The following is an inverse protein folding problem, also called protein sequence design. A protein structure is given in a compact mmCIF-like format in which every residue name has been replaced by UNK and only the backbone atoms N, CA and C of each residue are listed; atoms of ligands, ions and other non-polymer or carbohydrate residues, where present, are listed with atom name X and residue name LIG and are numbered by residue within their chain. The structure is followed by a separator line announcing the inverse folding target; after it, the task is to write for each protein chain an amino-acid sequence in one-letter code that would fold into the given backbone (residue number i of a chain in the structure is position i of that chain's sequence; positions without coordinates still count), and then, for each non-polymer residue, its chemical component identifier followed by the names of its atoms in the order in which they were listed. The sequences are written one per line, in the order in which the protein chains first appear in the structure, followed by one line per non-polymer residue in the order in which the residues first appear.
data_IF_399385624954
#
_entry.id   IF_399385624954
#
_cell.length_a   1.000
_cell.length_b   1.000
_cell.length_c   1.000
_cell.angle_alpha   90.00
_cell.angle_beta   90.00
_cell.angle_gamma   90.00
#
_symmetry.space_group_name_H-M   'P 1'
#
loop_
_entity.id
_entity.type
_entity.pdbx_description
1 polymer ?
#
# COMPACT_ATOMS: atom_id res chain seq x y z
N UNK A 1 29.73 -9.46 -0.83
CA UNK A 1 28.35 -9.00 0.15
C UNK A 1 27.44 -10.24 -0.29
N UNK A 2 27.38 -10.85 1.26
CA UNK A 2 25.98 -12.01 1.77
C UNK A 2 24.46 -11.43 1.41
N UNK A 3 23.96 -12.23 0.73
CA UNK A 3 22.68 -12.02 0.42
C UNK A 3 21.69 -12.07 2.12
N UNK A 4 22.46 -12.48 2.68
CA UNK A 4 22.04 -11.89 4.31
C UNK A 4 22.31 -10.55 4.94
N UNK A 5 23.54 -10.39 4.44
CA UNK A 5 23.75 -8.86 4.82
C UNK A 5 22.91 -7.81 4.15
N UNK A 6 22.90 -8.24 3.25
CA UNK A 6 21.95 -7.36 1.98
C UNK A 6 20.12 -7.51 2.69
N UNK A 7 19.60 -8.49 3.57
CA UNK A 7 18.46 -7.88 3.88
C UNK A 7 18.47 -7.54 5.00
N UNK A 8 19.94 -7.72 6.26
CA UNK A 8 19.83 -6.62 7.32
C UNK A 8 20.03 -5.30 6.89
N UNK A 9 20.52 -4.99 6.20
CA UNK A 9 20.87 -3.61 5.42
C UNK A 9 19.30 -2.97 5.31
N UNK A 10 18.90 -3.63 3.79
CA UNK A 10 17.57 -3.04 3.82
C UNK A 10 16.64 -3.28 4.79
N UNK A 11 16.98 -4.13 5.68
CA UNK A 11 15.85 -3.91 6.85
C UNK A 11 16.34 -2.37 7.49
N UNK A 12 17.58 -2.15 7.61
CA UNK A 12 17.56 -0.92 8.54
C UNK A 12 17.38 0.29 7.84
N UNK A 13 17.99 0.26 6.44
CA UNK A 13 17.00 1.38 5.62
C UNK A 13 15.88 1.60 5.62
N UNK A 14 15.04 0.09 5.56
CA UNK A 14 13.82 0.13 5.65
C UNK A 14 13.28 1.41 6.94
N UNK A 15 13.69 0.88 7.96
CA UNK A 15 12.99 1.66 9.44
C UNK A 15 13.34 3.32 8.83
N UNK A 16 14.92 3.48 9.04
CA UNK A 16 15.42 4.99 8.77
C UNK A 16 14.46 5.80 8.08
N UNK A 17 13.89 5.41 6.78
CA UNK A 17 13.28 5.81 5.70
C UNK A 17 11.83 5.92 6.33
N UNK A 18 11.35 4.87 7.16
CA UNK A 18 9.82 4.77 7.96
C UNK A 18 9.41 5.96 8.83
N UNK A 19 10.83 6.07 9.61
CA UNK A 19 11.15 7.12 10.63
C UNK A 19 10.76 9.14 9.96
N UNK A 20 11.47 8.71 9.32
CA UNK A 20 11.77 9.66 8.76
C UNK A 20 10.20 10.27 7.72
N UNK A 21 9.64 8.92 6.93
CA UNK A 21 8.23 9.50 6.04
C UNK A 21 7.21 9.74 7.39
N UNK A 22 7.15 9.17 8.22
CA UNK A 22 6.19 9.17 9.78
C UNK A 22 6.23 10.36 10.16
N UNK A 23 7.74 10.96 10.11
CA UNK A 23 7.33 12.26 10.95
C UNK A 23 7.30 13.27 9.96
N UNK A 24 7.20 13.27 8.74
CA UNK A 24 6.53 13.90 7.68
C UNK A 24 5.25 13.95 7.38
N UNK A 25 4.65 13.06 7.80
CA UNK A 25 3.24 12.55 7.70
C UNK A 25 2.59 13.36 9.13
N UNK A 26 3.21 12.82 10.35
CA UNK A 26 2.64 13.62 11.25
C UNK A 26 2.61 14.94 11.32
N UNK A 27 3.88 15.76 10.79
CA UNK A 27 3.78 17.03 10.47
C UNK A 27 2.34 17.58 9.49
N UNK A 28 1.89 16.92 8.46
CA UNK A 28 1.28 16.97 7.27
C UNK A 28 -0.31 17.06 8.29
N UNK A 29 -0.35 16.32 9.27
CA UNK A 29 -1.34 16.17 9.53
C UNK A 29 -1.74 17.61 10.66
N UNK A 30 -0.92 18.77 11.41
CA UNK A 30 -1.47 19.81 11.91
C UNK A 30 -1.64 20.49 11.05
N UNK A 31 -1.36 20.80 9.53
CA UNK A 31 -1.49 21.62 8.45
C UNK A 31 -3.30 22.08 8.53
N UNK A 32 -4.01 23.04 8.80
CA UNK A 32 -5.12 23.05 8.28
C UNK A 32 -5.84 23.17 7.19
N UNK A 33 -6.23 22.28 6.90
CA UNK A 33 -6.61 21.97 5.57
C UNK A 33 -8.28 22.69 5.10
N UNK A 34 -8.54 23.53 4.19
CA UNK A 34 -9.82 23.57 3.81
C UNK A 34 -11.00 22.58 3.82
N UNK A 35 -11.94 22.75 4.50
CA UNK A 35 -13.30 22.10 4.64
C UNK A 35 -13.50 21.18 3.39
N UNK A 36 -13.67 21.53 1.81
CA UNK A 36 -13.30 20.96 0.62
C UNK A 36 -12.73 19.58 0.40
N UNK A 37 -11.76 19.70 1.07
CA UNK A 37 -10.70 19.32 0.78
C UNK A 37 -10.32 17.89 1.81
N UNK A 38 -11.10 17.98 3.17
CA UNK A 38 -10.72 17.80 4.15
C UNK A 38 -10.68 15.79 4.35
N UNK A 39 -11.28 15.29 2.86
CA UNK A 39 -10.91 14.03 2.32
C UNK A 39 -9.57 13.70 2.75
N UNK A 40 -8.78 14.90 1.89
CA UNK A 40 -7.14 14.24 1.95
C UNK A 40 -6.51 14.04 3.14
N UNK A 41 -6.78 14.55 4.10
CA UNK A 41 -6.17 14.79 5.86
C UNK A 41 -7.11 12.81 6.34
N UNK A 42 -7.79 12.65 5.94
CA UNK A 42 -8.53 11.50 6.37
C UNK A 42 -8.19 10.31 5.55
N UNK A 43 -7.47 10.43 4.52
CA UNK A 43 -6.73 9.50 3.88
C UNK A 43 -5.32 9.70 4.43
N UNK A 44 -4.58 10.77 4.40
CA UNK A 44 -3.61 10.84 5.42
C UNK A 44 -3.40 10.29 6.45
N UNK A 45 -4.43 10.49 7.29
CA UNK A 45 -4.57 9.32 8.66
C UNK A 45 -4.45 7.62 8.50
N UNK A 46 -5.09 7.31 7.60
CA UNK A 46 -5.19 5.98 7.28
C UNK A 46 -3.74 5.51 6.63
N UNK A 47 -3.05 6.80 5.89
CA UNK A 47 -1.69 6.33 5.51
C UNK A 47 -1.00 6.18 6.80
N UNK A 48 -0.95 7.01 7.80
CA UNK A 48 -0.24 6.81 8.94
C UNK A 48 -0.37 5.27 9.69
N UNK A 49 -2.25 5.08 9.95
CA UNK A 49 -2.12 3.91 10.51
C UNK A 49 -1.10 2.60 9.39
N UNK A 50 -1.09 2.56 8.52
CA UNK A 50 -0.23 1.84 7.50
C UNK A 50 0.58 1.91 8.13
N UNK A 51 1.04 3.02 8.24
CA UNK A 51 3.03 3.22 8.67
C UNK A 51 3.06 2.57 10.18
N UNK A 52 1.79 3.00 11.21
CA UNK A 52 2.19 2.60 12.59
C UNK A 52 2.30 0.69 12.62
N UNK A 53 1.05 0.15 11.67
CA UNK A 53 1.29 -1.43 11.16
C UNK A 53 2.56 -1.94 10.88
N UNK A 54 3.35 -0.84 9.55
CA UNK A 54 4.66 -1.24 9.09
C UNK A 54 5.72 -1.01 10.33
N UNK A 55 5.39 -0.12 10.71
CA UNK A 55 6.74 0.67 12.07
C UNK A 55 6.53 -1.12 12.95
N UNK A 56 5.98 -1.46 13.51
CA UNK A 56 5.39 -2.39 14.20
C UNK A 56 5.90 -3.72 13.77
N UNK A 57 5.46 -4.29 12.51
CA UNK A 57 6.41 -5.60 11.95
C UNK A 57 7.82 -5.22 11.59
N UNK A 58 8.21 -3.88 10.77
CA UNK A 58 9.86 -3.78 11.36
C UNK A 58 10.67 -3.68 12.03
N UNK A 59 9.67 -3.11 13.26
CA UNK A 59 10.96 -3.37 14.63
C UNK A 59 10.69 -4.46 15.63
N UNK A 60 9.79 -5.29 15.15
CA UNK A 60 9.56 -7.01 15.45
C UNK A 60 10.76 -7.79 14.72
N UNK A 61 10.62 -7.62 13.51
CA UNK A 61 11.72 -7.87 12.79
C UNK A 61 13.00 -7.76 12.72
N UNK A 62 13.42 -6.34 13.43
CA UNK A 62 14.89 -6.16 13.48
C UNK A 62 15.42 -6.62 15.09
N UNK A 63 14.50 -6.95 15.90
CA UNK A 63 14.47 -7.40 17.37
C UNK A 63 14.59 -9.09 17.47
N UNK A 64 13.77 -10.00 16.30
CA UNK A 64 13.85 -10.95 15.78
C UNK A 64 14.98 -11.10 14.91
N UNK A 65 15.43 -10.96 13.73
CA UNK A 65 16.68 -11.13 13.08
C UNK A 65 17.49 -11.93 12.77
N UNK A 66 18.17 -11.81 14.24
CA UNK A 66 18.94 -13.21 14.13
C UNK A 66 18.26 -14.55 14.99
N UNK A 67 16.90 -14.64 15.00
CA UNK A 67 16.14 -15.70 15.96
C UNK A 67 15.24 -16.43 14.98
N UNK A 68 14.60 -15.60 14.05
CA UNK A 68 13.68 -16.37 13.05
C UNK A 68 14.42 -16.84 11.98
N UNK A 69 13.80 -18.36 11.13
CA UNK A 69 13.88 -18.59 10.29
C UNK A 69 13.58 -18.10 9.39
N UNK A 70 12.42 -18.16 9.05
CA UNK A 70 11.62 -17.69 8.01
C UNK A 70 10.69 -16.09 8.00
N UNK A 71 11.03 -15.58 8.02
CA UNK A 71 10.19 -14.55 7.66
C UNK A 71 9.21 -13.99 6.99
N UNK A 72 9.05 -14.55 5.99
CA UNK A 72 8.33 -14.35 4.80
C UNK A 72 6.59 -14.24 4.74
N UNK A 73 6.17 -15.45 5.68
CA UNK A 73 4.48 -15.77 6.10
C UNK A 73 4.37 -14.65 7.30
N UNK A 74 5.15 -14.39 7.91
CA UNK A 74 5.00 -12.91 9.31
C UNK A 74 4.76 -11.59 8.45
N UNK A 75 5.23 -11.35 7.00
CA UNK A 75 4.96 -9.83 6.23
C UNK A 75 3.37 -10.30 6.05
N UNK A 76 2.45 -11.25 5.37
CA UNK A 76 1.37 -11.70 5.62
C UNK A 76 0.41 -11.18 6.70
N UNK A 77 0.79 -11.29 7.99
CA UNK A 77 0.17 -10.33 8.64
C UNK A 77 -0.32 -9.20 8.96
N UNK A 78 1.07 -7.97 8.09
CA UNK A 78 1.06 -6.69 8.36
C UNK A 78 0.05 -6.51 7.08
N UNK A 79 0.60 -6.97 5.82
CA UNK A 79 -0.44 -6.96 4.51
C UNK A 79 -1.52 -7.68 4.34
N UNK A 80 -2.04 -8.33 5.19
CA UNK A 80 -3.54 -8.52 5.10
C UNK A 80 -4.16 -7.16 5.72
N UNK A 81 -3.77 -6.69 6.93
CA UNK A 81 -4.42 -5.34 7.30
C UNK A 81 -3.70 -3.84 6.28
N UNK A 82 -2.47 -3.94 6.16
CA UNK A 82 -2.47 -2.83 4.98
C UNK A 82 -3.20 -2.76 3.68
N UNK A 83 -2.89 -3.77 3.05
CA UNK A 83 -3.22 -3.53 1.67
C UNK A 83 -4.78 -3.08 1.59
N UNK A 84 -5.54 -3.91 2.52
CA UNK A 84 -7.17 -3.41 2.23
C UNK A 84 -7.48 -1.96 2.33
N UNK A 85 -6.44 -1.15 3.50
CA UNK A 85 -6.32 -0.20 3.75
C UNK A 85 -6.00 1.10 2.75
N UNK A 86 -4.67 0.45 1.93
CA UNK A 86 -4.12 1.24 1.01
C UNK A 86 -4.76 1.20 -0.11
N UNK A 87 -5.76 0.22 -0.38
CA UNK A 87 -6.38 0.38 -1.36
C UNK A 87 -7.90 1.27 -1.47
N UNK A 88 -8.48 1.10 0.23
CA UNK A 88 -9.33 2.43 0.32
C UNK A 88 -8.33 3.67 0.46
N UNK A 89 -7.25 4.17 0.36
CA UNK A 89 -7.03 5.46 -0.05
C UNK A 89 -6.22 5.82 -1.59
N UNK A 90 -6.03 5.15 -1.87
CA UNK A 90 -5.82 4.69 -3.51
C UNK A 90 -7.56 5.00 -4.51
N UNK A 91 -8.30 3.80 -4.08
CA UNK A 91 -9.71 4.50 -4.57
C UNK A 91 -10.22 5.81 -4.23
N UNK A 92 -10.22 5.96 -2.88
CA UNK A 92 -10.61 7.35 -2.17
C UNK A 92 -10.05 8.77 -2.68
N UNK A 93 -8.84 8.56 -3.18
CA UNK A 93 -8.16 9.46 -3.81
C UNK A 93 -8.20 9.97 -5.34
N UNK A 94 -8.38 8.65 -5.87
CA UNK A 94 -8.85 8.54 -7.30
C UNK A 94 -10.38 9.13 -7.28
N UNK A 95 -11.35 8.77 -6.49
CA UNK A 95 -12.27 10.00 -6.33
C UNK A 95 -12.60 10.94 -6.13
N UNK A 96 -11.70 11.50 -5.26
CA UNK A 96 -11.48 13.26 -5.08
C UNK A 96 -10.85 13.52 -6.15
N UNK A 97 -9.72 13.18 -6.73
CA UNK A 97 -9.35 13.84 -8.41
C UNK A 97 -10.58 13.92 -8.98
N UNK A 98 -11.59 12.89 -9.49
CA UNK A 98 -12.59 13.50 -9.86
C UNK A 98 -13.67 14.39 -9.55
N UNK A 99 -13.93 13.89 -8.51
CA UNK A 99 -14.73 15.54 -7.52
C UNK A 99 -14.01 16.60 -7.53
N UNK A 100 -13.14 17.05 -7.52
CA UNK A 100 -11.78 17.84 -8.06
C UNK A 100 -12.20 18.23 -9.24
N UNK A 101 -12.25 17.67 -10.52
CA UNK A 101 -12.49 17.87 -11.95
C UNK A 101 -14.12 18.71 -12.45
N UNK A 102 -14.74 18.51 -11.55
CA UNK A 102 -16.02 18.71 -11.65
C UNK A 102 -16.38 20.10 -10.51
N UNK A 103 -15.88 20.46 -9.69
CA UNK A 103 -16.02 21.01 -8.27
C UNK A 103 -17.29 20.87 -7.44
N UNK A 104 -16.99 19.81 -7.09
CA UNK A 104 -17.72 19.00 -6.32
C UNK A 104 -17.11 18.25 -5.07
N UNK A 105 -16.49 18.90 -5.09
CA UNK A 105 -15.08 18.54 -3.76
C UNK A 105 -16.61 18.65 -2.11
N UNK A 106 -16.88 19.99 -2.18
CA UNK A 106 -17.53 20.60 -0.87
C UNK A 106 -18.10 19.35 0.24
N UNK A 107 -19.26 18.96 -0.70
CA UNK A 107 -19.73 17.70 0.46
C UNK A 107 -19.19 16.06 0.47
N UNK A 108 -18.02 16.12 0.22
CA UNK A 108 -16.93 14.66 0.36
C UNK A 108 -16.74 14.31 1.47
N UNK A 109 -17.90 13.69 2.00
CA UNK A 109 -17.56 13.08 3.52
C UNK A 109 -17.00 11.65 2.95
N UNK A 110 -16.04 10.85 3.92
CA UNK A 110 -15.23 10.02 3.67
C UNK A 110 -16.17 8.92 3.68
N UNK A 111 -16.69 8.71 5.32
CA UNK A 111 -18.09 7.35 5.02
C UNK A 111 -18.88 6.99 4.10
N UNK A 112 -19.35 8.27 3.46
CA UNK A 112 -20.37 8.35 2.54
C UNK A 112 -19.37 8.06 1.60
N UNK A 113 -18.57 8.49 0.92
CA UNK A 113 -17.63 7.56 -0.32
C UNK A 113 -17.50 6.46 -0.35
N UNK A 114 -17.34 5.95 1.15
CA UNK A 114 -17.20 4.22 1.13
C UNK A 114 -18.02 3.56 1.35
N UNK A 115 -19.27 4.45 1.64
CA UNK A 115 -20.94 3.84 1.88
C UNK A 115 -21.70 3.67 -0.17
N UNK A 116 -21.14 4.67 -0.58
CA UNK A 116 -21.87 5.13 -2.12
C UNK A 116 -21.02 3.81 -3.13
N UNK A 117 -19.24 4.09 -2.84
CA UNK A 117 -18.63 2.91 -3.65
C UNK A 117 -18.67 1.42 -3.35
N UNK A 118 -19.33 1.06 -1.78
CA UNK A 118 -18.95 -0.25 -1.37
C UNK A 118 -19.40 -1.19 -2.02
N UNK A 119 -20.33 -1.38 -3.33
CA UNK A 119 -20.72 -2.11 -4.35
C UNK A 119 -19.02 -2.91 -5.03
N UNK A 120 -18.30 -1.86 -5.37
CA UNK A 120 -16.89 -1.84 -5.86
C UNK A 120 -15.86 -2.26 -4.85
N UNK A 121 -16.08 -1.71 -4.05
CA UNK A 121 -14.52 -1.57 -2.62
C UNK A 121 -15.21 -3.16 -2.50
N UNK A 122 -15.93 -3.38 -1.67
CA UNK A 122 -16.07 -4.52 -0.95
C UNK A 122 -15.22 -5.73 -1.70
N UNK A 123 -16.18 -5.88 -3.05
CA UNK A 123 -15.04 -6.83 -3.81
C UNK A 123 -13.63 -6.90 -4.21
N UNK A 124 -13.23 -5.61 -4.83
CA UNK A 124 -11.95 -5.51 -4.72
C UNK A 124 -11.12 -5.93 -3.31
N UNK A 125 -11.89 -5.57 -1.93
CA UNK A 125 -11.01 -5.98 -0.76
C UNK A 125 -11.06 -7.54 -0.43
N UNK A 126 -11.84 -8.35 -1.19
CA UNK A 126 -12.28 -9.24 -1.00
C UNK A 126 -11.54 -9.82 -1.91
N UNK A 127 -11.14 -9.64 -2.96
CA UNK A 127 -10.03 -10.09 -3.85
C UNK A 127 -8.63 -9.98 -3.87
N UNK A 128 -8.37 -8.90 -3.13
CA UNK A 128 -7.47 -8.67 -2.54
C UNK A 128 -6.54 -9.44 -1.60
N UNK A 129 -7.36 -9.73 -0.71
CA UNK A 129 -7.51 -11.23 0.47
C UNK A 129 -7.12 -12.59 -0.42
N UNK A 130 -8.29 -12.70 -1.21
CA UNK A 130 -8.08 -13.78 -1.78
C UNK A 130 -6.52 -13.79 -2.93
N UNK A 131 -6.15 -12.50 -3.24
CA UNK A 131 -4.66 -12.76 -3.74
C UNK A 131 -3.40 -12.60 -2.50
N UNK A 132 -3.68 -12.45 -1.23
CA UNK A 132 -2.84 -12.73 -0.24
C UNK A 132 -2.78 -14.52 0.07
N UNK A 133 -3.84 -14.46 0.57
CA UNK A 133 -4.31 -15.96 0.73
C UNK A 133 -3.50 -17.19 -0.21
N UNK A 134 -3.50 -16.69 -1.48
CA UNK A 134 -2.72 -17.66 -2.14
C UNK A 134 -0.96 -17.51 -2.46
N UNK A 135 -0.64 -16.09 -2.03
CA UNK A 135 0.74 -16.08 -1.57
C UNK A 135 0.68 -16.78 -0.57
N UNK A 136 0.30 -16.19 0.15
CA UNK A 136 0.84 -17.14 2.04
C UNK A 136 0.59 -18.48 1.85
N UNK A 137 -0.36 -19.25 0.96
CA UNK A 137 -0.33 -20.94 0.91
C UNK A 137 1.18 -21.12 0.34
N UNK A 138 1.62 -20.24 -0.76
CA UNK A 138 2.68 -20.48 -1.49
C UNK A 138 3.82 -20.58 -0.17
N UNK A 139 4.43 -19.32 0.43
CA UNK A 139 4.91 -19.21 1.40
C UNK A 139 5.21 -20.64 2.40
N UNK A 140 3.82 -20.90 2.48
CA UNK A 140 3.93 -21.71 3.35
C UNK A 140 4.11 -23.24 2.65
N UNK A 141 4.93 -23.42 1.64
CA UNK A 141 4.78 -24.48 0.48
C UNK A 141 3.64 -25.76 0.55
N UNK A 142 2.21 -25.06 0.82
CA UNK A 142 0.88 -25.88 0.78
C UNK A 142 0.90 -25.93 -0.50
N UNK A 143 0.96 -25.25 -1.76
CA UNK A 143 1.18 -24.81 -3.16
C UNK A 143 2.88 -24.71 -3.66
N UNK A 144 2.61 -24.48 -5.06
CA UNK A 144 4.37 -24.64 -5.65
C UNK A 144 4.10 -22.57 -5.86
N UNK A 145 5.60 -22.21 -5.32
CA UNK A 145 5.82 -20.97 -5.79
C UNK A 145 5.04 -20.23 -7.08
N UNK A 146 5.52 -21.24 -8.28
CA UNK A 146 4.79 -20.61 -9.32
C UNK A 146 3.16 -21.21 -9.79
N UNK A 147 3.07 -21.71 -8.85
CA UNK A 147 0.68 -22.23 -8.92
C UNK A 147 0.28 -20.96 -8.10
N UNK A 148 0.80 -20.59 -6.78
CA UNK A 148 0.58 -19.48 -6.49
C UNK A 148 0.41 -18.18 -6.63
N UNK A 149 1.62 -17.53 -7.54
CA UNK A 149 2.11 -16.26 -7.91
C UNK A 149 0.84 -16.87 -9.38
N UNK A 150 0.39 -17.22 -10.03
CA UNK A 150 -0.40 -17.45 -11.25
C UNK A 150 -1.81 -17.34 -10.53
N UNK A 151 -2.18 -18.18 -9.85
CA UNK A 151 -3.22 -18.19 -9.34
C UNK A 151 -3.70 -16.59 -8.41
N UNK A 152 -2.71 -15.98 -7.43
CA UNK A 152 -2.12 -14.74 -7.50
C UNK A 152 -2.90 -13.84 -8.35
N UNK A 153 -2.31 -13.47 -9.22
CA UNK A 153 -2.04 -12.72 -10.33
C UNK A 153 -3.39 -12.78 -10.39
N UNK A 154 -4.41 -13.60 -10.55
CA UNK A 154 -5.69 -13.84 -11.19
C UNK A 154 -6.85 -12.14 -10.41
N UNK A 155 -7.03 -12.75 -9.57
CA UNK A 155 -7.85 -11.85 -8.09
C UNK A 155 -7.21 -9.90 -8.59
N UNK A 156 -5.89 -10.44 -8.62
CA UNK A 156 -5.12 -8.70 -8.79
C UNK A 156 -5.34 -8.08 -10.04
N UNK A 157 -4.95 -8.90 -10.64
CA UNK A 157 -5.54 -8.31 -12.32
C UNK A 157 -7.08 -7.77 -12.26
N UNK A 158 -8.29 -8.41 -11.88
CA UNK A 158 -9.38 -8.29 -11.93
C UNK A 158 -9.42 -7.20 -10.66
N UNK A 159 -9.07 -7.03 -9.55
CA UNK A 159 -9.42 -5.78 -8.63
C UNK A 159 -8.86 -4.73 -9.31
N UNK A 160 -7.84 -4.85 -9.69
CA UNK A 160 -7.07 -3.36 -10.82
C UNK A 160 -7.88 -2.87 -11.89
N UNK A 161 -8.63 -3.80 -12.39
CA UNK A 161 -9.39 -3.87 -13.60
C UNK A 161 -10.64 -2.82 -12.88
N UNK A 162 -11.34 -3.67 -12.31
CA UNK A 162 -12.52 -2.95 -11.33
C UNK A 162 -11.90 -1.33 -11.01
N UNK A 163 -11.22 -1.12 -10.26
CA UNK A 163 -10.54 -0.16 -9.98
C UNK A 163 -10.13 0.72 -11.44
N UNK A 164 -9.53 0.51 -11.97
CA UNK A 164 -9.69 1.50 -13.52
C UNK A 164 -10.68 1.74 -13.87
N UNK A 165 -11.88 0.69 -14.69
CA UNK A 165 -13.00 1.12 -14.83
C UNK A 165 -14.37 2.01 -13.94
N UNK A 166 -14.19 1.63 -12.82
CA UNK A 166 -15.04 2.58 -11.98
C UNK A 166 -14.36 4.25 -11.83
N UNK A 167 -12.79 4.31 -11.49
CA UNK A 167 -12.38 5.35 -10.90
C UNK A 167 -11.18 5.72 -11.61
N UNK A 168 -10.33 5.52 -12.42
CA UNK A 168 -9.09 6.24 -12.85
C UNK A 168 -10.19 6.98 -14.08
N UNK A 169 -9.89 8.41 -13.66
CA UNK A 169 -10.87 9.56 -14.90
C UNK A 169 -9.58 9.52 -15.53
N UNK A 170 -10.56 10.74 -16.40
CA UNK A 170 -9.31 10.93 -17.88
C UNK A 170 -8.42 12.05 -17.24
N UNK A 171 -8.16 12.28 -15.84
CA UNK A 171 -6.89 13.08 -15.17
C UNK A 171 -6.02 12.28 -15.44
N UNK A 172 -4.64 12.95 -16.14
CA UNK A 172 -3.47 12.38 -16.54
C UNK A 172 -2.65 12.17 -15.00
N UNK A 173 -3.21 12.37 -13.92
CA UNK A 173 -2.19 12.69 -12.42
C UNK A 173 -3.14 11.21 -11.51
N UNK A 174 -4.35 10.75 -12.26
CA UNK A 174 -5.29 9.93 -11.28
C UNK A 174 -4.74 8.47 -12.04
N UNK A 175 -4.64 8.95 -13.66
CA UNK A 175 -3.80 7.51 -14.56
C UNK A 175 -2.30 7.36 -13.75
N UNK A 176 -1.54 7.90 -13.66
CA UNK A 176 -0.06 7.92 -13.45
C UNK A 176 -0.09 7.31 -11.63
N UNK A 177 -0.98 7.89 -10.60
CA UNK A 177 -0.92 7.15 -9.49
C UNK A 177 -1.22 5.56 -9.55
N UNK A 178 -2.20 5.15 -10.23
CA UNK A 178 -2.60 4.12 -10.61
C UNK A 178 -1.73 3.02 -11.29
N UNK A 179 -1.29 3.51 -12.25
CA UNK A 179 -0.27 2.78 -13.02
C UNK A 179 1.03 2.71 -12.05
N UNK A 180 1.44 3.56 -11.17
CA UNK A 180 2.64 3.34 -10.04
C UNK A 180 2.55 2.38 -8.87
N UNK A 181 1.12 2.55 -8.52
CA UNK A 181 0.82 1.02 -7.84
C UNK A 181 0.70 -0.27 -8.11
N UNK A 182 -0.50 -0.26 -9.15
CA UNK A 182 -0.06 -1.21 -10.09
C UNK A 182 1.28 -1.65 -10.44
N UNK A 183 2.22 -1.36 -10.95
CA UNK A 183 3.27 -1.75 -11.08
C UNK A 183 4.66 -2.02 -10.31
N UNK A 184 4.43 -1.72 -8.69
CA UNK A 184 5.29 -1.42 -7.78
C UNK A 184 4.62 -2.38 -6.89
N UNK A 185 2.74 -3.19 -7.06
CA UNK A 185 2.48 -4.36 -6.45
C UNK A 185 2.44 -5.34 -7.46
N UNK A 186 2.88 -4.79 -8.16
CA UNK A 186 3.13 -6.58 -9.18
C UNK A 186 4.16 -6.80 -9.11
N UNK A 187 5.64 -6.13 -8.85
CA UNK A 187 6.98 -7.04 -7.96
C UNK A 187 6.57 -7.33 -6.97
N UNK A 188 5.92 -7.53 -6.19
CA UNK A 188 5.87 -8.81 -4.98
C UNK A 188 5.34 -9.70 -5.21
N UNK A 189 4.77 -10.18 -6.57
CA UNK A 189 4.22 -11.50 -7.02
C UNK A 189 5.69 -11.73 -7.88
N UNK A 190 6.68 -11.50 -8.22
CA UNK A 190 7.65 -11.45 -9.05
C UNK A 190 8.94 -11.51 -8.30
N UNK A 191 8.79 -10.96 -7.05
CA UNK A 191 9.80 -11.19 -6.06
C UNK A 191 9.61 -12.31 -5.33
N UNK A 192 8.29 -13.36 -5.14
CA UNK A 192 8.09 -14.29 -4.36
C UNK A 192 9.06 -15.61 -5.02
N UNK A 193 9.37 -15.52 -6.27
CA UNK A 193 10.25 -16.54 -6.49
C UNK A 193 11.92 -16.39 -6.34
N UNK A 194 11.76 -15.44 -5.74
CA UNK A 194 13.63 -15.17 -5.40
C UNK A 194 14.09 -16.11 -4.53
N UNK A 195 15.21 -16.24 -4.34
CA UNK A 195 15.45 -16.96 -2.66
C UNK A 195 15.69 -16.14 -1.24
N UNK A 196 15.44 -16.76 -0.51
CA UNK A 196 14.63 -16.09 0.73
C UNK A 196 15.49 -14.32 0.98
N UNK A 197 16.74 -14.35 1.41
CA UNK A 197 17.58 -13.47 1.94
C UNK A 197 17.11 -12.00 0.41
N UNK A 198 17.48 -12.60 -1.06
CA UNK A 198 17.22 -11.46 -1.94
C UNK A 198 15.62 -11.28 -1.69
N UNK A 199 14.95 -11.82 -1.56
CA UNK A 199 13.55 -11.74 -1.56
C UNK A 199 13.22 -10.89 -0.15
N UNK A 200 13.37 -11.27 0.85
CA UNK A 200 13.09 -10.61 1.57
C UNK A 200 13.65 -8.95 2.00
N UNK A 201 15.80 -9.09 1.23
CA UNK A 201 15.75 -7.89 0.92
C UNK A 201 14.87 -6.97 0.01
N UNK A 202 14.85 -7.44 -1.12
CA UNK A 202 13.59 -6.60 -1.99
C UNK A 202 11.99 -6.04 -1.36
N UNK A 203 11.35 -7.25 -0.72
CA UNK A 203 10.66 -6.75 0.12
C UNK A 203 10.55 -5.21 0.83
N UNK A 204 11.81 -5.85 1.54
CA UNK A 204 12.37 -4.28 2.59
C UNK A 204 12.14 -3.17 1.86
N UNK A 205 12.50 -3.14 0.16
CA UNK A 205 12.92 -2.12 -0.40
C UNK A 205 11.08 -1.38 -0.82
N UNK A 206 10.79 -2.34 -1.69
CA UNK A 206 9.07 -2.25 -2.18
C UNK A 206 8.41 -1.84 -0.58
N UNK A 207 8.24 -2.40 0.32
CA UNK A 207 7.12 -1.63 1.18
C UNK A 207 7.48 0.08 1.28
N UNK A 208 9.15 0.37 1.02
CA UNK A 208 9.14 1.51 0.85
C UNK A 208 8.77 2.27 -0.28
N UNK A 209 8.41 1.84 -1.56
CA UNK A 209 7.58 2.27 -2.69
C UNK A 209 6.25 2.03 -2.45
N UNK A 210 5.62 1.04 -1.74
CA UNK A 210 4.37 0.83 -1.89
C UNK A 210 3.40 2.09 -0.81
N UNK A 211 4.40 1.91 0.30
CA UNK A 211 3.73 2.62 1.54
C UNK A 211 4.18 3.91 1.59
N UNK A 212 5.57 4.01 2.28
CA UNK A 212 6.02 5.79 2.60
C UNK A 212 5.64 6.70 1.65
N UNK A 213 6.15 6.28 -0.06
CA UNK A 213 6.19 7.30 -0.84
C UNK A 213 4.22 7.67 -0.98
N UNK A 214 3.65 6.92 -0.89
CA UNK A 214 2.06 7.33 -0.63
C UNK A 214 1.81 8.82 0.41
N UNK A 215 2.16 8.34 1.58
CA UNK A 215 2.30 8.86 2.81
C UNK A 215 2.89 10.42 1.97
N UNK A 216 4.51 10.57 1.61
CA UNK A 216 4.81 11.22 1.30
C UNK A 216 3.99 12.00 0.01
N UNK A 217 3.65 11.38 -0.88
CA UNK A 217 3.18 12.34 -1.65
C UNK A 217 1.85 13.27 -1.41
N UNK A 218 0.76 12.47 -0.65
CA UNK A 218 0.04 13.00 0.38
C UNK A 218 0.13 14.55 0.97
N UNK A 219 1.15 13.96 2.08
CA UNK A 219 2.09 15.47 2.68
C UNK A 219 2.50 16.34 1.63
N UNK A 220 2.98 16.07 0.43
CA UNK A 220 3.01 16.93 -0.25
C UNK A 220 1.88 17.89 -0.60
N UNK A 221 1.02 17.22 -0.98
CA UNK A 221 -0.47 18.16 -1.71
C UNK A 221 -0.83 18.99 -0.24
N UNK A 222 -0.82 18.46 0.62
CA UNK A 222 -1.33 18.93 2.55
C UNK A 222 -0.44 20.38 1.97
N UNK A 223 0.93 20.02 2.25
CA UNK A 223 1.94 21.51 2.67
C UNK A 223 2.13 22.15 1.93
N UNK A 224 1.89 22.04 0.43
CA UNK A 224 1.99 22.74 -1.13
C UNK A 224 0.43 23.60 -1.09
N UNK A 225 -1.01 23.05 -0.87
CA UNK A 225 -2.23 23.46 -0.65
C UNK A 225 -2.39 23.41 -2.46
N UNK A 226 -1.61 22.14 -2.94
CA UNK A 226 -1.95 22.02 -4.16
C UNK A 226 -2.69 20.95 -4.35
N UNK A 227 -4.35 21.18 -3.30
CA UNK A 227 -5.70 19.91 -3.16
C UNK A 227 -5.91 19.85 -4.72
#
# INVERSE_FOLDING_TARGET
MTSKYLFYITLILSIVVQFITGAIELAAMFIKVPTAYNVLRQLLLLEVSVQVIEGLFYGWLALNFSKIQNVTPKRYIDWVITTPTMLIILIGYLIYLEKRSTDETDDLEFFSLLKENSSVIIPVLLLNWLMLFFGYLSEMNIISPLVGIFVGFIPFLIYYYNIFTNYVSVSTNGQYLFWYFFIFWSFYGFVAILPYYIKNALYNILDLFAKNFFGLFLSYIIFTGNY
#
